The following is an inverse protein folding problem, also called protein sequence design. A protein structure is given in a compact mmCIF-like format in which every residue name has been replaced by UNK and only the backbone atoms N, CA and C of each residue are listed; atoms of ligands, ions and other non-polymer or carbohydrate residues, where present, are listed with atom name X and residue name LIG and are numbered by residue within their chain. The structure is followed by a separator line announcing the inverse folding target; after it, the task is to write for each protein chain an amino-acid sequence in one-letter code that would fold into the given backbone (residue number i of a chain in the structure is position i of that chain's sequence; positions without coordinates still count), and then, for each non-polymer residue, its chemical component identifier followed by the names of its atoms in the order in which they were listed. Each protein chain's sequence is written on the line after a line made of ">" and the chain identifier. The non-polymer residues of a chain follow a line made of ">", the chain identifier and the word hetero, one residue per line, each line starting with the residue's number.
data_IF_057542762624
#
_entry.id   IF_057542762624
#
_cell.length_a   1.000
_cell.length_b   1.000
_cell.length_c   1.000
_cell.angle_alpha   90.00
_cell.angle_beta   90.00
_cell.angle_gamma   90.00
#
_symmetry.space_group_name_H-M   'P 1'
#
loop_
_entity.id
_entity.type
_entity.pdbx_description
1 polymer ?
#
# COMPACT_ATOMS: atom_id res chain seq x y z
N UNK A 1 -26.74 5.87 10.79
CA UNK A 1 -26.34 5.95 9.22
C UNK A 1 -27.48 5.89 8.91
N UNK A 2 -28.24 5.24 8.67
CA UNK A 2 -29.72 4.61 8.04
C UNK A 2 -30.23 5.72 8.18
N UNK A 3 -30.65 6.27 9.58
CA UNK A 3 -31.99 7.44 9.80
C UNK A 3 -31.20 8.87 9.30
N UNK A 4 -30.30 8.75 9.24
CA UNK A 4 -29.92 10.60 8.54
C UNK A 4 -29.88 10.18 6.95
N UNK A 5 -30.35 9.03 6.37
CA UNK A 5 -29.94 8.75 5.34
C UNK A 5 -32.30 8.31 4.79
N UNK A 6 -32.61 8.32 5.85
CA UNK A 6 -34.34 7.61 5.17
C UNK A 6 -35.17 9.58 6.14
N UNK A 7 -34.49 9.99 6.89
CA UNK A 7 -35.35 10.77 7.69
C UNK A 7 -34.59 12.46 7.44
N UNK A 8 -33.54 12.31 7.31
CA UNK A 8 -32.79 13.44 6.58
C UNK A 8 -32.62 13.71 5.29
N UNK A 9 -32.48 12.77 4.12
CA UNK A 9 -32.42 12.76 2.74
C UNK A 9 -33.35 12.29 1.93
N UNK A 10 -34.45 11.53 2.61
CA UNK A 10 -35.67 10.85 2.02
C UNK A 10 -35.33 9.99 1.15
N UNK A 11 -34.26 9.07 0.98
CA UNK A 11 -33.48 7.81 0.18
C UNK A 11 -34.99 6.79 0.38
N UNK A 12 -35.53 6.34 -0.72
CA UNK A 12 -35.95 5.52 -0.89
C UNK A 12 -35.91 4.26 -0.41
N UNK A 13 -34.85 3.36 -0.46
CA UNK A 13 -33.77 2.50 -0.45
C UNK A 13 -31.91 2.32 -0.04
N UNK A 14 -31.76 1.89 0.63
CA UNK A 14 -30.08 1.85 1.03
C UNK A 14 -30.01 0.16 1.07
N UNK A 15 -28.37 0.46 0.35
CA UNK A 15 -27.81 -0.91 0.71
C UNK A 15 -26.56 -1.20 1.43
N UNK A 16 -25.93 -1.82 1.99
CA UNK A 16 -24.88 -1.71 2.84
C UNK A 16 -23.69 -2.62 2.56
N UNK A 17 -23.31 -3.08 1.85
CA UNK A 17 -22.12 -4.13 1.11
C UNK A 17 -20.71 -3.90 2.40
N UNK A 18 -20.40 -5.34 2.34
CA UNK A 18 -18.89 -5.64 3.23
C UNK A 18 -17.95 -4.91 1.84
N UNK A 19 -17.09 -4.53 2.43
CA UNK A 19 -15.70 -3.97 1.35
C UNK A 19 -15.09 -5.22 0.75
N UNK A 20 -14.67 -6.14 1.49
CA UNK A 20 -13.84 -6.99 0.49
C UNK A 20 -14.70 -8.05 -0.14
N UNK A 21 -15.88 -8.12 0.18
CA UNK A 21 -16.98 -8.72 -0.78
C UNK A 21 -17.19 -7.97 -2.33
N UNK A 22 -17.37 -6.65 -1.68
CA UNK A 22 -17.46 -5.76 -3.42
C UNK A 22 -16.28 -5.64 -4.00
N UNK A 23 -14.69 -5.23 -3.38
CA UNK A 23 -13.73 -5.89 -4.00
C UNK A 23 -13.56 -7.06 -4.79
N UNK A 24 -13.30 -8.23 -4.11
CA UNK A 24 -13.82 -9.25 -4.89
C UNK A 24 -14.72 -9.42 -6.18
N UNK A 25 -15.93 -8.91 -5.77
CA UNK A 25 -16.84 -8.54 -7.11
C UNK A 25 -16.30 -7.71 -8.35
N UNK A 26 -15.75 -6.75 -8.04
CA UNK A 26 -15.03 -5.48 -8.75
C UNK A 26 -14.05 -6.52 -10.02
N UNK A 27 -13.43 -7.32 -9.27
CA UNK A 27 -12.76 -8.63 -10.35
C UNK A 27 -13.07 -9.30 -11.08
N UNK A 28 -15.04 -9.49 -11.14
CA UNK A 28 -15.66 -10.59 -11.05
C UNK A 28 -15.39 -11.84 -10.55
N UNK A 29 -14.72 -12.13 -9.69
CA UNK A 29 -14.36 -13.49 -8.72
C UNK A 29 -15.27 -13.93 -7.80
N UNK A 30 -15.51 -14.57 -7.20
CA UNK A 30 -16.71 -14.95 -5.81
C UNK A 30 -15.70 -15.21 -4.72
N UNK A 31 -14.59 -15.82 -5.03
CA UNK A 31 -13.18 -16.14 -3.76
C UNK A 31 -12.02 -15.54 -4.26
N UNK A 32 -11.47 -15.02 -3.49
CA UNK A 32 -10.26 -14.54 -3.07
C UNK A 32 -9.89 -14.06 -1.44
N UNK A 33 -7.94 -13.30 -1.60
CA UNK A 33 -7.62 -12.84 -0.86
C UNK A 33 -7.75 -11.01 -0.67
N UNK A 34 -8.38 -10.45 -0.50
CA UNK A 34 -8.61 -8.98 0.01
C UNK A 34 -7.69 -8.39 0.80
N UNK A 35 -6.71 -7.87 0.20
CA UNK A 35 -5.76 -6.63 0.87
C UNK A 35 -6.55 -5.11 0.80
N UNK A 36 -7.09 -4.37 1.57
CA UNK A 36 -7.52 -2.70 1.49
C UNK A 36 -6.53 -2.33 2.34
N UNK A 37 -5.77 -1.39 1.56
CA UNK A 37 -5.00 -0.25 2.38
C UNK A 37 -5.66 0.96 2.25
N UNK A 38 -5.90 1.16 3.35
CA UNK A 38 -6.55 2.34 3.65
C UNK A 38 -5.42 4.07 4.45
N UNK A 39 -6.23 4.48 4.76
CA UNK A 39 -5.41 5.76 5.21
C UNK A 39 -4.71 5.65 6.33
N UNK A 40 -5.58 5.16 7.46
CA UNK A 40 -4.97 4.54 8.67
C UNK A 40 -4.56 3.16 9.29
N UNK A 41 -5.49 2.48 8.49
CA UNK A 41 -5.21 0.70 8.86
C UNK A 41 -5.32 0.19 7.38
N UNK A 42 -4.24 -1.14 7.69
CA UNK A 42 -4.61 -2.30 6.29
C UNK A 42 -5.60 -3.74 6.75
N UNK A 43 -6.19 -3.84 5.96
CA UNK A 43 -7.59 -4.77 6.31
C UNK A 43 -6.97 -6.05 5.10
N UNK A 44 -6.69 -7.14 5.95
CA UNK A 44 -6.63 -8.15 5.14
C UNK A 44 -7.85 -9.24 5.39
N UNK A 45 -8.45 -9.11 4.73
CA UNK A 45 -9.79 -10.68 4.31
C UNK A 45 -10.25 -11.60 3.35
N UNK A 46 -9.86 -13.07 3.83
CA UNK A 46 -10.36 -13.68 2.84
C UNK A 46 -11.71 -13.74 2.65
N UNK A 47 -11.90 -14.02 1.25
CA UNK A 47 -13.60 -13.90 0.91
C UNK A 47 -13.45 -15.43 0.19
N UNK A 48 -14.47 -16.27 0.19
CA UNK A 48 -15.23 -17.44 0.20
C UNK A 48 -16.37 -17.11 -0.49
N UNK A 49 -16.71 -17.89 -1.60
CA UNK A 49 -18.35 -18.05 -2.09
C UNK A 49 -18.92 -16.73 -1.86
N UNK A 50 -18.40 -15.59 -2.04
CA UNK A 50 -18.64 -14.50 -1.85
C UNK A 50 -19.43 -14.46 0.37
N UNK A 51 -18.63 -14.85 0.90
CA UNK A 51 -18.82 -15.10 2.05
C UNK A 51 -17.89 -14.44 2.76
N UNK A 52 -17.45 -13.14 3.03
CA UNK A 52 -16.28 -12.85 4.30
C UNK A 52 -15.65 -14.15 5.23
N UNK A 53 -14.36 -14.23 5.16
CA UNK A 53 -13.52 -15.26 7.16
C UNK A 53 -13.73 -14.37 7.62
N UNK A 54 -13.94 -13.59 8.29
CA UNK A 54 -13.59 -12.99 10.08
C UNK A 54 -12.59 -13.71 10.47
N UNK A 55 -12.98 -15.17 11.11
CA UNK A 55 -11.96 -15.70 11.77
C UNK A 55 -10.59 -15.69 11.08
N UNK A 56 -10.37 -15.24 9.51
CA UNK A 56 -9.02 -15.31 9.15
C UNK A 56 -8.73 -14.20 8.80
N UNK A 57 -9.18 -12.64 9.05
CA UNK A 57 -9.28 -11.65 8.66
C UNK A 57 -8.24 -11.02 9.79
N UNK A 58 -7.21 -10.27 9.55
CA UNK A 58 -6.44 -9.28 10.26
C UNK A 58 -6.72 -7.98 10.13
N UNK A 59 -6.24 -7.33 10.50
CA UNK A 59 -6.11 -5.69 10.87
C UNK A 59 -4.71 -5.12 10.94
N UNK A 60 -4.43 -4.64 10.45
CA UNK A 60 -3.37 -3.88 10.91
C UNK A 60 -2.94 -2.49 10.90
N UNK A 61 -2.28 -1.57 11.73
CA UNK A 61 -2.25 -0.35 11.66
C UNK A 61 -1.36 0.23 11.56
N UNK A 62 -1.31 -0.45 10.35
CA UNK A 62 -0.19 0.62 9.18
C UNK A 62 -0.11 0.36 7.92
N UNK A 63 -0.21 2.29 7.77
CA UNK A 63 -1.71 2.61 6.13
C UNK A 63 -0.71 3.08 5.95
N UNK A 64 -1.32 4.39 5.17
CA UNK A 64 -0.91 5.65 4.86
C UNK A 64 -0.47 7.00 5.63
N UNK A 65 -1.35 6.95 6.72
CA UNK A 65 -0.75 7.27 7.48
C UNK A 65 0.75 7.55 8.16
N UNK A 66 1.28 6.28 8.44
CA UNK A 66 2.49 6.27 8.73
C UNK A 66 3.05 6.29 7.80
N UNK A 67 2.68 6.21 7.00
CA UNK A 67 4.25 6.42 5.60
C UNK A 67 3.75 7.84 5.39
N UNK A 68 3.05 8.75 5.91
CA UNK A 68 2.92 10.52 5.48
C UNK A 68 3.77 11.00 6.54
N UNK A 69 3.51 10.35 7.72
CA UNK A 69 3.97 10.86 8.95
C UNK A 69 6.06 10.27 8.85
N UNK A 70 6.10 9.13 8.44
CA UNK A 70 7.28 8.98 8.02
C UNK A 70 8.17 9.87 6.97
N UNK A 71 7.74 9.92 5.84
CA UNK A 71 7.93 10.68 4.97
C UNK A 71 8.27 12.37 5.23
N UNK A 72 7.56 12.37 5.95
CA UNK A 72 7.74 14.13 6.31
C UNK A 72 8.69 14.15 7.12
N UNK A 73 9.32 13.16 8.40
CA UNK A 73 10.30 12.96 9.28
C UNK A 73 11.45 13.14 8.37
N UNK A 74 11.56 12.07 7.21
CA UNK A 74 12.86 12.17 5.96
C UNK A 74 12.75 13.66 5.47
N UNK A 75 11.91 14.21 5.16
CA UNK A 75 11.87 15.26 4.67
C UNK A 75 12.49 16.86 4.99
N UNK A 76 11.81 16.30 6.26
CA UNK A 76 12.20 17.76 7.45
C UNK A 76 14.02 17.15 7.53
N UNK A 77 14.34 16.33 7.76
CA UNK A 77 15.81 15.65 7.80
C UNK A 77 16.79 16.11 6.92
N UNK A 78 16.73 16.04 5.78
CA UNK A 78 17.06 16.62 4.69
C UNK A 78 17.32 18.16 4.55
N UNK A 79 18.65 18.89 4.58
CA UNK A 79 18.90 20.13 4.52
C UNK A 79 18.41 20.76 2.86
N UNK A 80 18.53 20.12 1.81
CA UNK A 80 18.06 20.72 0.41
C UNK A 80 16.87 20.89 0.38
N UNK A 81 15.87 20.29 0.61
CA UNK A 81 14.28 19.96 1.38
C UNK A 81 13.95 21.10 1.82
N UNK A 82 14.83 21.60 2.89
CA UNK A 82 14.09 22.56 3.59
C UNK A 82 14.42 23.89 2.89
N UNK A 83 15.74 24.20 2.66
CA UNK A 83 16.12 25.29 1.45
C UNK A 83 15.25 25.63 0.64
N UNK A 84 14.88 24.66 -0.16
CA UNK A 84 14.04 24.76 -1.40
C UNK A 84 12.23 24.98 -0.88
N UNK A 85 12.21 24.89 0.30
CA UNK A 85 10.54 25.12 0.93
C UNK A 85 11.14 26.29 1.81
N UNK A 86 11.57 27.17 1.83
CA UNK A 86 11.70 28.54 1.89
C UNK A 86 12.06 28.83 3.18
N UNK A 87 12.78 27.60 4.12
CA UNK A 87 12.82 27.37 5.40
C UNK A 87 11.73 27.33 6.82
N UNK A 88 10.34 26.55 5.66
CA UNK A 88 9.25 26.42 6.45
C UNK A 88 9.39 24.60 6.51
N UNK A 89 9.34 24.27 7.54
CA UNK A 89 9.02 22.67 8.12
C UNK A 89 8.06 21.77 7.08
N UNK A 90 8.36 21.07 6.72
CA UNK A 90 7.53 20.78 5.53
C UNK A 90 6.01 19.81 6.71
N UNK A 91 5.19 19.98 5.79
CA UNK A 91 3.57 19.29 6.71
C UNK A 91 2.94 18.37 6.29
N UNK A 92 2.57 17.33 6.69
CA UNK A 92 2.06 16.48 7.01
C UNK A 92 1.25 16.55 5.28
N UNK A 93 0.44 17.48 5.06
CA UNK A 93 -0.60 17.38 3.86
C UNK A 93 0.72 17.61 2.37
N UNK A 94 1.73 17.96 2.80
CA UNK A 94 3.21 17.96 1.85
C UNK A 94 3.57 16.81 1.65
N UNK A 95 3.46 16.02 2.55
CA UNK A 95 4.20 14.39 2.34
C UNK A 95 3.34 13.83 1.71
N UNK A 96 1.82 14.07 2.20
CA UNK A 96 0.94 13.70 1.67
C UNK A 96 0.83 13.57 -0.04
N UNK A 97 0.76 14.99 -0.38
CA UNK A 97 0.79 15.55 -1.91
C UNK A 97 2.32 14.98 -2.49
N UNK A 98 3.49 14.69 -2.08
CA UNK A 98 4.38 14.03 -2.43
C UNK A 98 4.37 12.64 -2.90
N UNK A 99 3.44 11.58 -1.56
CA UNK A 99 3.37 10.64 -1.81
C UNK A 99 2.86 10.27 -2.75
N UNK A 100 1.55 11.17 -3.28
CA UNK A 100 0.62 10.82 -4.39
C UNK A 100 0.58 11.45 -5.68
N UNK A 101 1.88 12.03 -5.50
CA UNK A 101 2.24 13.01 -6.55
C UNK A 101 2.55 12.10 -7.55
N UNK A 102 3.43 10.61 -7.18
CA UNK A 102 3.87 9.57 -8.42
C UNK A 102 5.79 9.64 -8.04
N UNK A 103 5.79 10.29 -7.44
CA UNK A 103 7.71 10.31 -7.13
C UNK A 103 8.00 9.30 -6.25
N UNK A 104 6.92 8.78 -5.59
CA UNK A 104 7.03 7.48 -4.31
C UNK A 104 6.70 6.49 -5.43
N UNK A 105 7.58 5.27 -5.30
CA UNK A 105 7.51 4.12 -5.82
C UNK A 105 8.13 3.33 -5.05
N UNK A 106 7.27 1.25 -5.45
CA UNK A 106 7.76 0.51 -4.27
C UNK A 106 8.54 -0.16 -5.40
N UNK A 107 9.76 -0.22 -4.48
CA UNK A 107 10.86 -1.32 -5.30
C UNK A 107 10.46 -3.02 -5.17
N UNK A 108 11.17 -3.55 -6.11
CA UNK A 108 11.11 -5.01 -6.09
C UNK A 108 12.16 -5.25 -5.83
N UNK A 109 12.67 -6.16 -4.49
CA UNK A 109 13.68 -6.65 -4.10
C UNK A 109 14.40 -6.04 -2.96
N UNK A 110 14.93 -6.75 -1.87
CA UNK A 110 15.67 -5.95 -0.71
C UNK A 110 16.64 -4.59 -0.98
N UNK A 111 16.88 -4.75 -2.69
CA UNK A 111 17.99 -3.82 -3.12
C UNK A 111 18.06 -2.76 -2.24
N UNK A 112 18.77 -2.19 -1.16
CA UNK A 112 18.58 -0.99 -0.32
C UNK A 112 19.77 0.25 -1.76
N UNK A 113 19.58 -0.29 -2.81
CA UNK A 113 20.81 0.75 -3.60
C UNK A 113 19.41 1.69 -4.25
N UNK A 114 19.68 3.19 -3.40
CA UNK A 114 18.84 4.34 -3.89
C UNK A 114 19.08 4.09 -5.10
N UNK A 115 17.88 4.14 -6.14
CA UNK A 115 17.82 4.65 -7.44
C UNK A 115 18.95 5.87 -8.04
N UNK A 116 19.69 5.75 -8.39
CA UNK A 116 20.29 6.82 -8.56
C UNK A 116 19.67 7.57 -9.60
N UNK A 117 18.68 8.11 -9.68
CA UNK A 117 17.62 8.90 -10.66
C UNK A 117 19.05 10.13 -11.04
N UNK A 118 19.82 9.85 -12.28
CA UNK A 118 20.29 10.98 -12.69
C UNK A 118 18.66 12.12 -13.31
N UNK A 119 18.83 13.20 -12.88
CA UNK A 119 17.86 13.99 -12.97
C UNK A 119 17.65 14.00 -14.70
N UNK A 120 17.04 13.53 -15.46
CA UNK A 120 17.07 14.25 -16.47
C UNK A 120 15.94 15.03 -16.87
N UNK A 121 16.12 16.40 -17.55
CA UNK A 121 15.36 17.63 -17.73
C UNK A 121 14.75 17.22 -18.80
N UNK A 122 13.29 16.58 -18.49
CA UNK A 122 11.74 16.39 -19.40
C UNK A 122 11.85 16.70 -20.93
N UNK A 123 11.89 16.18 -21.31
CA UNK A 123 10.92 16.20 -23.02
C UNK A 123 10.60 14.46 -23.34
N UNK A 124 9.07 14.24 -23.64
CA UNK A 124 8.48 13.76 -24.50
C UNK A 124 8.38 11.99 -24.34
N UNK A 125 6.92 11.50 -23.94
CA UNK A 125 6.05 10.89 -23.64
C UNK A 125 7.07 9.53 -24.57
N UNK A 126 6.99 8.50 -23.67
CA UNK A 126 7.50 7.35 -24.05
C UNK A 126 6.16 5.90 -23.81
N UNK A 127 6.07 5.82 -24.55
CA UNK A 127 5.20 4.41 -24.94
C UNK A 127 5.33 3.35 -24.10
N UNK A 128 4.22 2.81 -23.08
CA UNK A 128 4.54 1.36 -22.45
C UNK A 128 4.98 0.29 -23.56
N UNK A 129 5.88 -0.18 -23.49
CA UNK A 129 6.28 -1.78 -24.27
C UNK A 129 6.25 -2.59 -23.29
N UNK A 130 4.98 -3.96 -23.60
CA UNK A 130 5.06 -4.68 -23.18
C UNK A 130 6.06 -5.94 -23.07
N UNK A 131 6.59 -6.21 -21.85
CA UNK A 131 7.53 -7.24 -21.67
C UNK A 131 6.62 -8.24 -21.43
N UNK A 132 6.69 -9.65 -22.66
CA UNK A 132 6.24 -11.04 -22.38
C UNK A 132 6.86 -11.90 -21.76
N UNK A 133 6.27 -12.51 -20.66
CA UNK A 133 7.56 -13.05 -19.72
C UNK A 133 7.01 -15.05 -20.37
N UNK A 134 8.38 -15.07 -20.88
CA UNK A 134 8.77 -16.58 -20.64
C UNK A 134 9.45 -17.12 -19.51
N UNK A 135 8.94 -18.13 -18.93
CA UNK A 135 9.21 -18.49 -17.72
C UNK A 135 10.84 -19.15 -17.80
N UNK A 136 11.52 -19.06 -16.84
CA UNK A 136 12.56 -19.69 -16.64
C UNK A 136 12.87 -20.10 -15.16
N UNK A 137 13.18 -21.54 -15.08
CA UNK A 137 12.67 -22.95 -14.16
C UNK A 137 13.63 -22.30 -12.75
N UNK A 138 12.74 -22.57 -11.73
CA UNK A 138 13.55 -21.99 -10.13
C UNK A 138 14.39 -23.38 -10.09
N UNK A 139 15.78 -22.13 -9.78
CA UNK A 139 17.04 -23.16 -8.71
C UNK A 139 16.42 -22.98 -7.35
N UNK A 140 16.64 -24.87 -7.01
CA UNK A 140 16.54 -25.02 -5.79
C UNK A 140 17.90 -24.04 -4.98
N UNK A 141 17.63 -23.59 -3.96
CA UNK A 141 18.03 -23.20 -2.79
C UNK A 141 18.56 -24.17 -1.78
N UNK A 142 19.60 -25.01 -1.92
CA UNK A 142 20.09 -25.62 -0.56
C UNK A 142 20.34 -25.30 0.36
N UNK A 143 19.99 -25.67 1.56
CA UNK A 143 20.60 -25.11 2.84
C UNK A 143 20.30 -24.64 4.38
N UNK A 144 19.31 -25.40 4.72
CA UNK A 144 18.86 -25.45 6.06
C UNK A 144 19.80 -25.29 6.64
N UNK A 145 20.53 -24.68 7.75
CA UNK A 145 21.59 -24.16 8.78
C UNK A 145 20.26 -24.26 10.11
N UNK A 146 20.48 -24.90 11.17
CA UNK A 146 20.70 -25.31 12.14
C UNK A 146 20.26 -23.92 13.43
N UNK A 147 19.04 -24.57 13.91
CA UNK A 147 18.75 -23.56 15.14
C UNK A 147 19.74 -23.66 16.14
N UNK A 148 20.51 -23.29 17.16
CA UNK A 148 21.53 -23.19 18.52
C UNK A 148 20.53 -23.56 19.34
N UNK A 149 20.13 -24.70 20.06
CA UNK A 149 19.41 -25.06 21.49
C UNK A 149 20.56 -24.28 22.50
N UNK A 150 20.33 -23.90 23.67
CA UNK A 150 20.84 -23.73 24.86
C UNK A 150 19.81 -24.82 25.75
N UNK A 151 20.59 -25.67 26.06
CA UNK A 151 20.44 -26.89 26.91
C UNK A 151 21.36 -26.27 28.63
N UNK A 152 20.47 -26.27 29.79
CA UNK A 152 20.90 -26.98 30.90
C UNK A 152 21.64 -26.24 32.08
N UNK A 153 20.97 -25.05 33.03
CA UNK A 153 21.33 -25.88 34.25
C UNK A 153 19.79 -25.91 35.00
#
# INVERSE_FOLDING_TARGET
>A
MAQILFEGLNVPAIYIGEQPVMAVYGVGMASGLVVDIGATTTDITPVIDAIPQYHASLTLDVAGAVLDEYLCGQLAADPETVADLGGNSPTLDFARFVKESGVCQVLLGHDTQVPTTSRQPNTSVGTAEEETWVGKEARKADGWAGVPGTETA
#
